data_IF_524106013055
#
_entry.id   IF_524106013055
#
_cell.length_a   1.000
_cell.length_b   1.000
_cell.length_c   1.000
_cell.angle_alpha   90.00
_cell.angle_beta   90.00
_cell.angle_gamma   90.00
#
_symmetry.space_group_name_H-M   'P 1'
#
loop_
_entity.id
_entity.type
_entity.pdbx_description
1 polymer ?
#
# COMPACT_ATOMS: atom_id res chain seq x y z
N UNK A 1 19.97 -5.07 -1.10
CA UNK A 1 18.38 -6.08 -0.91
C UNK A 1 17.56 -6.68 -2.35
N UNK A 2 17.20 -7.59 -2.27
CA UNK A 2 16.28 -8.25 -3.04
C UNK A 2 14.67 -8.11 -2.47
N UNK A 3 13.96 -7.64 -3.58
CA UNK A 3 12.25 -7.09 -3.18
C UNK A 3 12.13 -8.50 -4.07
N UNK A 4 10.71 -8.91 -3.66
CA UNK A 4 9.78 -10.16 -4.22
C UNK A 4 8.37 -9.93 -3.65
N UNK A 5 7.52 -9.97 -4.87
CA UNK A 5 6.21 -10.06 -4.66
C UNK A 5 5.39 -11.49 -4.50
N UNK A 6 4.91 -11.84 -3.47
CA UNK A 6 4.23 -13.63 -3.12
C UNK A 6 3.11 -13.35 -3.14
N UNK A 7 2.88 -13.67 -4.66
CA UNK A 7 0.97 -14.00 -4.56
C UNK A 7 0.24 -14.32 -3.73
N UNK A 8 -0.25 -13.83 -2.75
CA UNK A 8 -1.25 -14.44 -2.15
C UNK A 8 -3.04 -14.56 -2.33
N UNK A 9 -3.73 -15.21 -1.87
CA UNK A 9 -5.78 -14.85 -2.64
C UNK A 9 -5.98 -14.67 -3.68
N UNK A 10 -6.58 -13.80 -4.11
CA UNK A 10 -6.83 -13.43 -5.58
C UNK A 10 -5.75 -12.03 -6.11
N UNK A 11 -5.72 -11.54 -5.20
CA UNK A 11 -5.22 -10.07 -5.86
C UNK A 11 -4.20 -9.41 -4.66
N UNK A 12 -3.72 -10.05 -3.67
CA UNK A 12 -2.74 -9.51 -2.51
C UNK A 12 -1.56 -9.86 -2.90
N UNK A 13 -0.30 -9.21 -2.44
CA UNK A 13 0.86 -9.43 -2.31
C UNK A 13 1.06 -9.37 -0.99
N UNK A 14 2.12 -10.49 -0.36
CA UNK A 14 3.24 -10.46 0.31
C UNK A 14 4.19 -10.07 0.28
N UNK A 15 4.44 -9.05 0.78
CA UNK A 15 5.94 -8.60 0.21
C UNK A 15 7.18 -9.12 1.35
N UNK A 16 8.51 -9.44 0.33
CA UNK A 16 9.12 -10.74 0.95
C UNK A 16 10.65 -9.64 0.72
N UNK A 17 11.37 -8.65 1.41
CA UNK A 17 12.69 -7.92 1.40
C UNK A 17 13.75 -9.30 1.77
N UNK A 18 14.71 -9.46 1.04
CA UNK A 18 15.73 -10.49 1.43
C UNK A 18 16.94 -10.04 1.32
N UNK A 19 17.73 -9.48 2.80
CA UNK A 19 19.38 -9.57 2.58
C UNK A 19 20.13 -10.10 1.83
N UNK A 20 21.35 -9.70 1.48
CA UNK A 20 22.50 -10.22 0.61
C UNK A 20 22.77 -12.17 1.86
N UNK A 21 22.46 -12.09 3.00
CA UNK A 21 22.84 -13.32 3.91
C UNK A 21 21.70 -14.24 3.71
N UNK A 22 20.97 -13.65 3.08
CA UNK A 22 19.47 -14.92 3.10
C UNK A 22 18.60 -14.48 4.42
N UNK A 23 18.83 -13.50 4.81
CA UNK A 23 17.55 -13.01 6.05
C UNK A 23 16.42 -12.34 5.08
N UNK A 24 14.95 -12.81 5.57
CA UNK A 24 14.16 -12.45 5.00
C UNK A 24 12.88 -11.65 5.67
N UNK A 25 12.68 -10.50 5.51
CA UNK A 25 11.52 -9.74 6.06
C UNK A 25 10.10 -9.84 4.96
N UNK A 26 8.92 -10.52 5.96
CA UNK A 26 7.92 -10.48 5.22
C UNK A 26 7.12 -9.50 5.75
N UNK A 27 5.70 -8.81 4.94
CA UNK A 27 4.95 -7.66 5.20
C UNK A 27 3.76 -7.96 4.34
N UNK A 28 2.83 -7.91 5.52
CA UNK A 28 1.06 -8.36 5.46
C UNK A 28 1.34 -9.91 5.42
N UNK A 29 1.74 -11.02 6.02
CA UNK A 29 1.56 -12.16 5.59
C UNK A 29 -0.17 -12.57 5.94
N UNK A 30 -1.16 -12.02 5.02
CA UNK A 30 -2.13 -13.00 5.02
C UNK A 30 -2.46 -14.20 4.93
N UNK A 31 -1.60 -14.86 3.97
CA UNK A 31 -1.52 -16.16 3.82
C UNK A 31 -0.06 -17.27 4.32
N UNK A 32 0.25 -17.92 4.79
CA UNK A 32 1.44 -18.73 5.96
C UNK A 32 1.78 -19.14 4.29
N UNK A 33 1.41 -19.91 3.16
CA UNK A 33 1.97 -21.05 2.26
C UNK A 33 3.31 -20.11 1.95
N UNK A 34 2.54 -19.23 1.26
CA UNK A 34 3.41 -18.40 -0.11
C UNK A 34 4.91 -17.80 0.75
N UNK A 35 4.62 -17.90 1.94
CA UNK A 35 6.36 -17.79 2.95
C UNK A 35 6.75 -18.95 3.24
N UNK A 36 5.86 -19.90 3.36
CA UNK A 36 6.68 -21.68 3.90
C UNK A 36 6.97 -22.24 2.50
N UNK A 37 6.57 -21.79 1.12
CA UNK A 37 7.00 -21.97 0.05
C UNK A 37 8.35 -20.79 -0.47
N UNK A 38 9.03 -19.81 0.05
CA UNK A 38 10.14 -19.08 -0.05
C UNK A 38 10.49 -19.46 0.60
N UNK A 39 10.63 -19.95 2.04
CA UNK A 39 11.30 -20.09 2.64
C UNK A 39 11.72 -21.86 2.53
N UNK A 40 11.24 -22.60 1.94
CA UNK A 40 11.50 -24.13 1.42
C UNK A 40 12.81 -23.70 -0.12
N UNK A 41 12.52 -22.41 -0.85
CA UNK A 41 13.64 -21.91 -1.70
C UNK A 41 14.35 -21.22 -0.92
N UNK A 42 14.74 -20.96 -0.21
CA UNK A 42 15.96 -20.88 0.60
C UNK A 42 15.72 -19.62 1.42
N UNK A 43 14.73 -18.64 1.65
CA UNK A 43 14.14 -17.35 2.44
C UNK A 43 14.29 -17.99 3.45
N UNK A 44 14.95 -16.96 4.49
CA UNK A 44 15.07 -17.34 5.72
C UNK A 44 14.64 -16.04 6.30
N UNK A 45 13.24 -16.96 7.45
CA UNK A 45 12.36 -15.17 7.84
C UNK A 45 12.87 -15.08 9.13
N UNK A 46 13.14 -13.56 8.89
CA UNK A 46 13.52 -12.84 10.28
C UNK A 46 12.80 -12.37 10.66
N UNK A 47 11.84 -11.30 10.22
CA UNK A 47 11.05 -10.86 11.32
C UNK A 47 9.65 -10.45 10.04
N UNK A 48 8.23 -10.12 10.58
CA UNK A 48 6.75 -9.66 9.88
C UNK A 48 6.57 -8.43 10.70
N UNK A 49 6.23 -7.64 9.28
CA UNK A 49 5.73 -6.41 9.28
C UNK A 49 4.25 -6.68 9.23
N UNK A 50 3.21 -5.77 9.87
CA UNK A 50 1.76 -5.88 9.76
C UNK A 50 1.24 -4.16 9.77
N UNK A 51 0.67 -4.44 8.42
CA UNK A 51 0.37 -2.57 8.55
C UNK A 51 -0.91 -2.05 9.26
N UNK A 52 -2.14 -3.44 9.47
CA UNK A 52 -3.29 -2.97 9.34
C UNK A 52 -4.01 -4.57 9.95
N UNK A 53 -5.19 -4.41 11.05
CA UNK A 53 -5.62 -5.62 11.51
C UNK A 53 -6.79 -6.70 10.31
N UNK A 54 -6.78 -6.59 9.03
CA UNK A 54 -7.43 -7.02 8.27
C UNK A 54 -6.80 -8.50 8.11
N UNK A 55 -7.56 -9.64 7.90
CA UNK A 55 -7.60 -10.99 7.99
C UNK A 55 -6.49 -11.43 7.00
N UNK A 56 -6.22 -10.16 5.47
CA UNK A 56 -5.59 -11.04 4.56
C UNK A 56 -4.48 -10.36 4.38
N UNK A 57 -4.09 -9.30 5.81
CA UNK A 57 -3.28 -8.98 5.92
C UNK A 57 -2.26 -9.78 7.15
N UNK A 58 -2.84 -9.95 7.63
CA UNK A 58 -2.56 -10.95 9.43
C UNK A 58 -2.54 -12.44 9.43
N UNK A 59 -3.52 -12.73 8.67
CA UNK A 59 -4.43 -13.97 8.99
C UNK A 59 -3.23 -15.51 8.47
N UNK A 60 -2.21 -15.34 8.23
CA UNK A 60 -1.24 -16.15 7.94
C UNK A 60 -0.31 -16.73 9.33
N UNK A 61 -0.37 -15.38 9.88
CA UNK A 61 1.12 -14.94 10.85
C UNK A 61 1.04 -16.31 12.35
N UNK A 62 -0.29 -16.38 12.40
CA UNK A 62 -0.25 -17.54 13.31
C UNK A 62 0.63 -19.15 13.20
N UNK A 63 -0.16 -19.89 11.64
CA UNK A 63 0.93 -20.73 11.58
C UNK A 63 1.93 -20.37 10.96
N UNK A 64 2.43 -19.35 10.73
CA UNK A 64 3.91 -19.26 10.72
C UNK A 64 4.72 -18.97 11.92
N UNK A 65 3.75 -18.38 13.15
CA UNK A 65 4.51 -18.73 14.14
C UNK A 65 4.82 -20.19 14.88
N UNK A 66 4.10 -20.88 14.50
CA UNK A 66 3.90 -22.11 14.91
C UNK A 66 5.18 -23.04 14.76
N UNK A 67 5.20 -22.59 13.06
CA UNK A 67 6.56 -23.19 12.53
C UNK A 67 7.79 -22.47 12.66
N UNK A 68 7.85 -21.10 13.09
CA UNK A 68 8.85 -20.03 13.96
C UNK A 68 8.75 -19.63 14.80
N UNK A 69 8.54 -20.40 16.15
CA UNK A 69 8.00 -19.46 17.46
C UNK A 69 8.51 -18.48 17.90
N UNK A 70 9.88 -17.97 17.60
CA UNK A 70 11.05 -17.04 17.88
C UNK A 70 10.56 -16.06 16.77
N UNK A 71 9.71 -16.06 15.81
CA UNK A 71 10.04 -14.96 14.71
C UNK A 71 9.08 -13.58 15.21
N UNK A 72 10.17 -12.75 15.23
CA UNK A 72 9.43 -11.28 16.01
C UNK A 72 8.32 -10.62 14.98
N UNK A 73 7.48 -10.26 15.48
CA UNK A 73 5.97 -9.85 14.41
C UNK A 73 6.03 -8.16 15.12
N UNK A 74 6.23 -7.67 13.95
CA UNK A 74 5.73 -5.92 14.79
C UNK A 74 3.99 -5.99 14.21
N UNK A 75 3.56 -4.74 14.86
CA UNK A 75 2.17 -4.43 14.27
C UNK A 75 1.70 -3.37 15.14
N UNK A 76 0.86 -2.49 14.17
CA UNK A 76 0.12 -1.70 15.21
C UNK A 76 -0.23 -1.87 15.97
N UNK A 77 -0.80 -0.78 17.30
CA UNK A 77 -1.21 -0.49 18.29
C UNK A 77 -2.97 -0.88 18.11
N UNK A 78 -3.43 -1.92 18.15
CA UNK A 78 -5.08 -2.62 17.46
C UNK A 78 -5.44 -3.66 18.00
N UNK A 79 -6.26 -3.48 18.98
CA UNK A 79 -6.74 -4.94 19.52
C UNK A 79 -7.73 -5.72 19.00
N UNK A 80 -8.02 -6.21 17.74
CA UNK A 80 -8.08 -6.77 16.80
C UNK A 80 -7.21 -7.40 16.76
N UNK A 81 -5.72 -7.06 16.75
CA UNK A 81 -4.69 -8.02 16.44
C UNK A 81 -4.67 -8.61 17.74
N UNK A 82 -4.86 -10.07 17.64
CA UNK A 82 -4.98 -10.99 18.77
C UNK A 82 -3.36 -11.54 18.60
N UNK A 83 -2.54 -11.36 18.03
CA UNK A 83 -1.28 -11.94 17.85
C UNK A 83 -0.52 -11.65 18.98
N UNK A 84 0.57 -12.09 19.45
CA UNK A 84 1.73 -12.07 20.18
C UNK A 84 2.86 -11.16 19.09
N UNK A 85 2.91 -9.73 19.59
CA UNK A 85 3.75 -9.06 18.33
C UNK A 85 4.25 -7.95 19.41
N UNK A 86 5.15 -7.19 18.90
CA UNK A 86 6.03 -6.12 19.20
C UNK A 86 4.82 -5.09 18.55
N UNK A 87 3.96 -3.66 19.72
CA UNK A 87 3.71 -2.76 19.27
C UNK A 87 4.40 -1.22 18.67
N UNK A 88 4.26 -0.93 17.77
CA UNK A 88 5.11 0.47 17.12
C UNK A 88 4.02 1.13 16.42
N UNK A 89 4.43 2.55 16.14
CA UNK A 89 3.84 3.51 16.10
C UNK A 89 4.41 4.50 15.06
N UNK A 90 3.75 5.42 15.35
CA UNK A 90 4.11 6.84 14.97
C UNK A 90 5.66 7.19 15.04
N UNK A 91 6.63 7.20 13.94
CA UNK A 91 8.28 7.52 15.14
C UNK A 91 9.07 6.73 14.79
N UNK A 92 8.21 5.26 15.83
CA UNK A 92 9.28 4.51 15.86
C UNK A 92 10.32 3.62 15.19
N UNK A 93 11.03 3.19 15.23
CA UNK A 93 12.23 2.69 14.60
C UNK A 93 12.32 0.96 14.66
N UNK A 94 12.01 0.46 13.71
CA UNK A 94 11.84 -1.07 13.76
C UNK A 94 13.65 -1.69 13.08
N UNK A 95 14.44 -2.10 13.91
CA UNK A 95 15.39 -2.41 14.20
C UNK A 95 15.77 -3.67 13.62
N UNK A 96 16.38 -4.79 13.03
CA UNK A 96 16.91 -5.97 13.53
C UNK A 96 17.29 -6.33 12.07
N UNK A 97 18.31 -7.64 12.26
CA UNK A 97 18.93 -8.17 11.47
C UNK A 97 19.30 -7.65 10.22
N UNK A 98 19.78 -6.19 10.24
CA UNK A 98 20.72 -5.65 9.31
C UNK A 98 19.42 -4.41 8.54
N UNK A 99 18.17 -4.49 8.65
CA UNK A 99 16.60 -3.84 8.35
C UNK A 99 16.44 -3.24 9.36
N UNK A 100 16.68 -1.77 8.65
CA UNK A 100 15.68 -0.45 9.55
C UNK A 100 14.67 0.37 9.04
N UNK A 101 13.49 0.74 9.37
CA UNK A 101 12.35 0.82 9.03
C UNK A 101 11.70 1.93 10.14
N UNK A 102 11.66 3.22 9.46
CA UNK A 102 10.83 4.20 10.24
C UNK A 102 9.03 4.08 10.01
N UNK A 103 8.28 3.74 11.45
CA UNK A 103 7.17 3.60 11.30
C UNK A 103 6.25 4.96 11.28
N UNK A 104 5.55 5.22 9.84
CA UNK A 104 4.65 6.12 9.84
C UNK A 104 3.04 5.60 10.01
N UNK A 105 2.12 6.89 10.78
CA UNK A 105 0.73 6.16 11.17
C UNK A 105 0.17 6.84 10.11
N UNK A 106 -0.60 6.02 9.08
CA UNK A 106 -1.23 6.51 7.82
C UNK A 106 -3.10 6.29 8.02
N UNK A 107 -3.88 6.73 8.97
CA UNK A 107 -4.87 6.74 9.30
C UNK A 107 -6.01 7.28 8.32
N UNK A 108 -6.84 6.10 7.92
CA UNK A 108 -8.02 6.21 6.89
C UNK A 108 -8.74 4.51 6.25
N UNK A 109 -7.85 4.16 5.97
CA UNK A 109 -8.66 2.74 5.76
C UNK A 109 -9.24 2.00 6.96
N UNK A 110 -8.24 1.66 7.50
CA UNK A 110 -8.33 1.93 9.61
C UNK A 110 -7.68 2.93 10.51
N UNK A 111 -8.25 2.17 11.49
CA UNK A 111 -7.80 3.67 12.51
C UNK A 111 -6.57 4.07 13.01
N UNK A 112 -5.96 2.65 12.85
CA UNK A 112 -4.67 2.31 13.39
C UNK A 112 -3.57 1.67 12.13
N UNK A 113 -4.05 2.27 11.20
CA UNK A 113 -3.19 1.78 9.96
C UNK A 113 -1.85 2.98 10.05
N UNK A 114 -0.36 1.55 10.10
CA UNK A 114 0.75 2.44 9.93
C UNK A 114 1.66 1.52 8.16
N UNK A 115 2.28 2.50 8.23
CA UNK A 115 3.34 2.14 6.99
C UNK A 115 4.72 2.45 7.58
N UNK A 116 5.73 1.10 6.92
CA UNK A 116 6.81 1.17 7.01
C UNK A 116 7.71 1.45 5.90
N UNK A 117 8.74 2.76 6.10
CA UNK A 117 9.54 2.83 5.22
C UNK A 117 11.31 2.94 5.16
N UNK A 118 11.91 2.34 4.50
CA UNK A 118 12.95 1.99 4.63
C UNK A 118 13.81 1.53 3.74
N UNK A 119 14.67 1.43 3.43
CA UNK A 119 15.77 0.82 2.41
C UNK A 119 15.08 1.22 1.12
N UNK A 120 15.15 2.46 0.75
CA UNK A 120 13.94 3.07 -0.58
C UNK A 120 12.86 2.30 -1.26
N UNK A 121 11.95 1.66 0.14
CA UNK A 121 10.80 1.07 0.03
C UNK A 121 9.91 1.63 0.78
N UNK A 122 8.66 1.66 0.76
CA UNK A 122 7.08 1.98 1.96
C UNK A 122 6.55 0.84 1.29
N UNK A 123 6.44 0.40 2.57
CA UNK A 123 5.27 -0.51 2.86
C UNK A 123 4.42 0.23 3.38
N UNK A 124 3.12 0.52 2.30
CA UNK A 124 1.73 1.11 2.58
C UNK A 124 0.19 0.25 2.91
N UNK A 125 0.64 -1.05 2.87
CA UNK A 125 -0.52 -1.77 2.84
C UNK A 125 -1.68 -1.73 1.97
N UNK A 126 -3.36 -0.80 2.88
CA UNK A 126 -4.13 -0.44 1.93
C UNK A 126 -4.15 1.09 2.01
N UNK A 127 -3.12 1.69 2.29
CA UNK A 127 -3.11 3.57 2.72
C UNK A 127 -3.07 3.88 0.90
N UNK A 128 -2.52 3.21 0.35
CA UNK A 128 -1.81 3.71 -0.79
C UNK A 128 -1.65 2.95 -2.04
N UNK A 129 -2.46 2.88 -3.11
CA UNK A 129 -2.03 2.05 -3.99
C UNK A 129 -1.59 2.93 -5.21
N UNK A 130 -1.24 2.01 -6.12
CA UNK A 130 -0.93 2.15 -7.67
C UNK A 130 -2.53 2.70 -8.63
N UNK A 131 -1.87 4.36 -8.60
CA UNK A 131 -3.24 4.65 -9.57
C UNK A 131 -4.46 4.91 -8.49
N UNK A 132 -4.35 4.93 -6.84
CA UNK A 132 -5.62 4.45 -6.32
C UNK A 132 -5.11 4.75 -4.80
N UNK A 133 -5.90 4.76 -4.04
CA UNK A 133 -6.21 4.59 -2.32
C UNK A 133 -6.95 3.40 -1.71
N UNK A 134 -6.82 3.34 -0.50
CA UNK A 134 -7.91 2.50 -0.06
C UNK A 134 -9.47 2.88 0.05
N UNK A 135 -9.89 2.36 0.46
CA UNK A 135 -11.20 2.52 1.29
C UNK A 135 -11.04 3.21 2.74
N UNK A 136 -12.16 3.68 2.64
CA UNK A 136 -12.39 4.57 4.03
C UNK A 136 -13.01 3.70 4.94
N UNK A 137 -12.95 2.44 5.96
CA UNK A 137 -13.60 1.76 6.68
C UNK A 137 -13.97 2.53 7.80
N UNK A 138 -12.71 2.93 8.95
CA UNK A 138 -13.05 3.74 10.02
C UNK A 138 -12.68 5.15 9.87
N UNK A 139 -12.11 5.44 8.76
CA UNK A 139 -11.54 6.81 8.62
C UNK A 139 -12.28 8.21 8.13
N UNK A 140 -11.56 9.44 8.21
CA UNK A 140 -12.31 10.77 6.98
C UNK A 140 -11.44 11.04 6.35
N UNK A 141 -12.27 11.76 5.19
CA UNK A 141 -11.61 11.89 3.96
C UNK A 141 -10.36 12.81 4.21
N UNK A 142 -10.18 14.02 5.34
CA UNK A 142 -9.57 14.77 5.74
C UNK A 142 -8.39 13.79 6.28
N UNK A 143 -8.59 12.87 7.52
CA UNK A 143 -7.89 12.21 7.69
C UNK A 143 -6.77 11.42 6.58
N UNK A 144 -7.56 10.50 5.95
CA UNK A 144 -6.79 9.91 4.82
C UNK A 144 -6.35 10.61 3.76
N UNK A 145 -6.65 12.06 3.30
CA UNK A 145 -6.11 12.74 2.62
C UNK A 145 -4.38 13.31 3.46
N UNK A 146 -4.58 13.60 4.71
CA UNK A 146 -3.37 14.26 5.21
C UNK A 146 -2.11 12.71 5.24
N UNK A 147 -2.58 11.78 5.79
CA UNK A 147 -2.04 10.31 5.42
C UNK A 147 -1.77 10.15 3.77
N UNK A 148 -2.15 10.51 2.96
CA UNK A 148 -1.71 10.13 1.37
C UNK A 148 -0.50 11.73 1.02
N UNK A 149 -1.16 12.88 1.80
CA UNK A 149 0.25 13.70 1.39
C UNK A 149 1.32 13.60 2.48
N UNK A 150 1.49 13.14 3.25
CA UNK A 150 2.46 12.60 4.38
C UNK A 150 3.24 11.43 3.35
N UNK A 151 2.27 10.05 2.94
CA UNK A 151 3.34 9.78 2.19
C UNK A 151 4.07 10.11 0.74
N UNK A 152 3.41 11.27 0.39
CA UNK A 152 3.26 11.89 -1.05
C UNK A 152 4.37 12.74 -1.04
N UNK A 153 4.96 13.00 0.60
CA UNK A 153 6.21 13.92 0.41
C UNK A 153 7.49 12.86 0.83
N UNK A 154 7.60 11.57 0.88
CA UNK A 154 8.46 10.68 1.16
C UNK A 154 9.76 11.17 -0.15
N UNK A 155 10.74 10.60 -0.58
CA UNK A 155 11.88 10.77 -1.43
C UNK A 155 11.09 10.23 -2.55
N UNK A 156 10.79 10.72 -3.73
CA UNK A 156 10.24 10.76 -4.89
C UNK A 156 10.88 9.36 -6.07
N UNK A 157 11.55 8.87 -5.46
CA UNK A 157 12.46 7.21 -5.90
C UNK A 157 11.56 6.25 -4.93
N UNK A 158 11.02 6.67 -4.22
CA UNK A 158 10.50 5.19 -3.17
C UNK A 158 9.90 4.46 -4.15
N UNK A 159 9.93 3.33 -3.57
CA UNK A 159 9.45 2.22 -4.43
C UNK A 159 7.89 1.57 -3.32
N UNK A 160 7.13 2.10 -4.08
CA UNK A 160 4.95 1.93 -3.24
C UNK A 160 4.86 0.06 -3.16
N UNK A 161 4.57 0.03 -2.42
CA UNK A 161 4.77 -1.38 -1.91
C UNK A 161 3.50 -1.76 -1.08
N UNK A 162 2.38 -1.77 -2.16
CA UNK A 162 0.80 -1.65 -1.89
C UNK A 162 0.47 -3.19 -1.40
N UNK A 163 -0.52 -3.44 -1.01
CA UNK A 163 -1.15 -5.03 -0.31
C UNK A 163 -1.79 -5.54 -1.38
N UNK A 164 -2.51 -4.64 -2.81
CA UNK A 164 -3.16 -5.06 -3.28
C UNK A 164 -2.51 -5.16 -4.98
N UNK A 165 -3.28 -6.35 -6.08
CA UNK A 165 -2.95 -5.96 -7.41
C UNK A 165 -3.81 -5.00 -8.22
N UNK A 166 -4.56 -3.53 -7.39
CA UNK A 166 -5.39 -3.30 -8.23
C UNK A 166 -5.33 -2.25 -9.05
N UNK A 167 -4.35 -2.31 -9.99
CA UNK A 167 -3.39 -1.11 -10.62
C UNK A 167 -4.89 -1.03 -11.66
N UNK A 168 -4.65 -1.96 -12.44
CA UNK A 168 -5.92 -1.86 -13.78
C UNK A 168 -6.92 -1.55 -13.50
N UNK A 169 -7.85 -2.25 -12.36
CA UNK A 169 -8.88 -1.28 -11.92
C UNK A 169 -8.81 0.46 -11.87
N UNK A 170 -7.62 0.41 -11.12
CA UNK A 170 -7.56 1.89 -10.57
C UNK A 170 -7.37 3.19 -11.78
N UNK A 171 -6.33 2.37 -13.07
CA UNK A 171 -5.97 3.16 -13.55
C UNK A 171 -7.57 3.51 -15.10
N UNK A 172 -8.30 2.66 -14.82
CA UNK A 172 -9.58 3.01 -15.88
C UNK A 172 -10.61 3.94 -14.88
N UNK A 173 -10.53 3.99 -13.97
CA UNK A 173 -11.47 5.07 -12.95
C UNK A 173 -10.31 6.43 -13.09
N UNK A 174 -8.60 6.61 -13.08
CA UNK A 174 -8.25 7.68 -13.19
C UNK A 174 -8.02 8.27 -14.56
N UNK A 175 -8.10 7.65 -15.29
CA UNK A 175 -8.55 7.80 -16.82
C UNK A 175 -10.12 8.52 -16.72
N UNK A 176 -10.28 7.97 -16.10
CA UNK A 176 -12.21 8.87 -16.48
C UNK A 176 -11.68 10.48 -15.31
N UNK A 177 -11.22 10.24 -14.44
CA UNK A 177 -10.97 11.63 -13.75
C UNK A 177 -10.09 12.43 -14.18
N UNK A 178 -8.99 12.00 -14.86
CA UNK A 178 -7.81 12.96 -15.66
C UNK A 178 -7.52 12.19 -17.05
N UNK A 179 -8.27 12.89 -18.40
CA UNK A 179 -8.07 11.94 -19.28
C UNK A 179 -7.43 12.05 -20.06
N UNK A 180 -7.16 13.24 -19.96
CA UNK A 180 -5.68 14.07 -20.75
C UNK A 180 -4.51 13.85 -20.11
N UNK A 181 -3.85 13.40 -19.19
CA UNK A 181 -3.05 13.16 -18.38
C UNK A 181 -2.00 12.17 -19.42
N UNK A 182 -0.95 12.75 -20.32
CA UNK A 182 -0.36 11.65 -20.78
C UNK A 182 0.44 10.75 -19.24
N UNK A 183 1.14 11.06 -18.77
CA UNK A 183 1.75 10.16 -17.62
C UNK A 183 0.91 8.56 -17.53
N UNK A 184 -0.18 9.35 -16.88
CA UNK A 184 -1.38 8.03 -16.51
C UNK A 184 -1.48 7.62 -18.11
N UNK A 185 -1.27 8.08 -19.05
CA UNK A 185 -1.64 7.19 -20.07
C UNK A 185 -0.72 6.06 -20.50
N UNK A 186 0.60 6.57 -20.18
CA UNK A 186 1.66 5.64 -19.93
C UNK A 186 2.38 4.61 -19.50
N UNK A 187 1.50 5.07 -17.81
CA UNK A 187 1.29 4.02 -16.35
C UNK A 187 0.53 2.60 -16.84
N UNK A 188 -1.00 3.44 -17.55
CA UNK A 188 -1.60 2.02 -17.97
C UNK A 188 -1.25 0.92 -18.56
N UNK A 189 -0.41 2.13 -19.66
CA UNK A 189 -0.21 1.14 -20.84
C UNK A 189 1.27 -0.14 -20.22
N UNK A 190 1.83 0.46 -19.07
CA UNK A 190 2.89 -0.06 -18.58
C UNK A 190 2.44 -1.62 -18.07
N UNK A 191 1.16 -0.87 -16.99
CA UNK A 191 0.55 -1.79 -16.71
C UNK A 191 -0.11 -2.94 -17.29
N UNK A 192 -0.52 -2.70 -18.28
CA UNK A 192 -1.50 -3.91 -18.85
C UNK A 192 -0.79 -4.77 -19.64
N UNK A 193 0.73 -4.26 -20.53
CA UNK A 193 2.44 -4.75 -20.79
C UNK A 193 2.73 -5.68 -19.59
N UNK A 194 2.78 -5.30 -18.23
CA UNK A 194 3.65 -6.26 -16.99
C UNK A 194 2.35 -7.28 -17.03
N UNK A 195 0.85 -7.00 -16.92
CA UNK A 195 -0.17 -8.13 -16.64
C UNK A 195 -0.20 -8.78 -17.34
N UNK A 196 0.01 -8.84 -18.83
CA UNK A 196 -0.23 -9.51 -20.26
C UNK A 196 0.88 -10.53 -20.10
N UNK A 197 2.07 -10.51 -19.22
CA UNK A 197 2.74 -11.66 -19.07
C UNK A 197 2.68 -12.22 -17.50
N UNK A 198 1.89 -11.84 -16.87
CA UNK A 198 1.59 -12.09 -15.47
C UNK A 198 2.21 -11.60 -14.73
N UNK A 199 3.11 -10.25 -14.90
CA UNK A 199 3.55 -9.88 -13.70
C UNK A 199 3.19 -9.24 -12.51
N UNK A 200 3.43 -8.47 -11.94
CA UNK A 200 3.19 -7.31 -10.98
C UNK A 200 3.35 -5.90 -11.22
N UNK A 201 2.26 -5.28 -11.04
CA UNK A 201 2.42 -3.93 -11.74
C UNK A 201 3.49 -3.13 -10.60
N UNK A 202 2.94 -3.71 -9.69
CA UNK A 202 3.29 -3.33 -8.07
C UNK A 202 4.82 -3.80 -7.53
N UNK A 203 6.21 -3.31 -7.57
CA UNK A 203 5.64 -1.57 -6.65
C UNK A 203 5.93 -0.73 -7.78
N UNK A 204 5.70 0.52 -7.87
CA UNK A 204 5.33 1.63 -8.99
C UNK A 204 6.50 2.12 -7.78
N UNK A 205 6.83 3.49 -8.51
CA UNK A 205 7.58 4.81 -8.37
C UNK A 205 6.93 5.59 -7.53
N UNK A 206 7.20 6.69 -6.34
CA UNK A 206 6.26 7.43 -5.64
C UNK A 206 6.24 8.47 -6.84
N UNK A 207 7.06 8.98 -7.53
CA UNK A 207 7.49 9.63 -8.73
C UNK A 207 6.56 9.91 -9.23
N UNK A 208 5.90 8.17 -10.01
CA UNK A 208 4.99 8.58 -10.91
C UNK A 208 3.89 8.36 -10.60
N UNK A 209 3.37 7.70 -9.39
CA UNK A 209 1.78 8.16 -8.13
C UNK A 209 1.76 9.37 -8.11
N UNK A 210 2.56 10.43 -7.81
CA UNK A 210 2.85 11.94 -7.92
C UNK A 210 2.47 12.31 -9.10
N UNK A 211 2.47 11.96 -10.74
CA UNK A 211 1.92 12.15 -11.73
C UNK A 211 0.69 12.06 -12.35
N UNK A 212 0.58 10.26 -11.71
CA UNK A 212 -0.37 9.72 -12.43
C UNK A 212 -1.84 9.93 -11.17
N UNK A 213 -1.72 9.52 -9.88
CA UNK A 213 -2.35 9.16 -9.00
C UNK A 213 -3.63 10.28 -9.24
N UNK A 214 -4.74 10.22 -8.84
CA UNK A 214 -6.06 11.23 -9.25
C UNK A 214 -5.98 11.29 -7.75
N UNK A 215 -5.32 10.87 -6.47
CA UNK A 215 -6.09 10.85 -4.94
C UNK A 215 -4.60 11.46 -4.10
N UNK A 216 -3.26 11.84 -4.77
CA UNK A 216 -2.75 12.28 -4.99
C UNK A 216 -2.48 13.80 -5.39
N UNK A 217 -2.80 14.13 -5.91
CA UNK A 217 -3.14 15.02 -6.84
C UNK A 217 -4.84 16.19 -6.60
N UNK A 218 -5.39 16.03 -5.46
CA UNK A 218 -6.25 16.76 -5.45
C UNK A 218 -6.38 18.29 -5.54
N UNK A 219 -5.07 18.66 -5.60
CA UNK A 219 -4.47 20.02 -6.07
C UNK A 219 -4.56 20.44 -7.54
N UNK A 220 -4.48 19.10 -8.23
CA UNK A 220 -4.26 19.38 -9.88
C UNK A 220 -6.00 20.34 -10.53
N UNK A 221 -5.57 21.12 -11.30
CA UNK A 221 -6.40 21.87 -11.92
C UNK A 221 -7.43 20.84 -12.55
N UNK A 222 -7.08 19.23 -13.56
CA UNK A 222 -8.12 18.74 -14.42
C UNK A 222 -9.00 18.01 -13.33
N UNK A 223 -8.24 17.39 -12.19
CA UNK A 223 -9.13 16.68 -11.14
C UNK A 223 -9.83 17.55 -10.23
N UNK A 224 -9.37 18.63 -9.63
CA UNK A 224 -10.24 19.87 -9.17
C UNK A 224 -11.88 19.98 -10.77
N UNK A 225 -11.61 20.11 -11.88
CA UNK A 225 -12.57 20.65 -12.78
C UNK A 225 -13.77 19.10 -13.03
N UNK A 226 -12.70 17.80 -12.49
CA UNK A 226 -13.80 16.39 -13.08
C UNK A 226 -14.38 16.73 -11.70
N UNK A 227 -13.88 17.00 -10.90
CA UNK A 227 -14.66 16.97 -8.83
C UNK A 227 -15.91 18.22 -8.76
N UNK A 228 -15.40 19.31 -9.96
CA UNK A 228 -16.42 20.04 -9.79
C UNK A 228 -17.65 20.31 -10.44
N UNK A 229 -17.30 19.63 -11.95
CA UNK A 229 -18.33 19.23 -13.31
C UNK A 229 -19.40 18.16 -12.02
N UNK A 230 -18.82 17.31 -11.29
CA UNK A 230 -19.84 15.81 -10.65
C UNK A 230 -20.52 16.41 -9.63
N UNK A 231 -20.21 17.72 -8.74
CA UNK A 231 -20.48 18.53 -7.70
C UNK A 231 -21.41 19.97 -8.31
N UNK A 232 -21.69 19.85 -9.71
CA UNK A 232 -22.49 20.87 -9.82
C UNK A 232 -21.52 22.29 -9.49
N UNK A 233 -20.50 22.43 -9.07
CA UNK A 233 -19.99 23.52 -8.19
C UNK A 233 -18.39 23.55 -7.78
N UNK A 234 -17.83 24.70 -7.67
CA UNK A 234 -16.03 24.29 -7.01
C UNK A 234 -16.14 23.79 -5.82
N UNK A 235 -15.63 22.61 -5.99
CA UNK A 235 -14.86 22.18 -4.61
C UNK A 235 -14.26 23.12 -3.97
N UNK A 236 -14.93 23.14 -2.23
CA UNK A 236 -14.49 24.12 -1.21
C UNK A 236 -12.51 24.10 -1.06
N UNK A 237 -12.29 22.70 -1.01
CA UNK A 237 -10.69 22.58 -0.81
C UNK A 237 -10.03 21.23 -1.02
N UNK A 238 -9.11 20.97 -0.73
CA UNK A 238 -8.49 19.45 -1.60
C UNK A 238 -9.30 18.57 -0.51
N UNK A 239 -9.71 18.24 0.79
CA UNK A 239 -10.55 17.39 0.88
C UNK A 239 -11.69 17.34 1.01
N UNK A 240 -12.21 17.92 0.31
CA UNK A 240 -13.77 18.01 -0.84
C UNK A 240 -13.18 16.93 -1.54
N UNK A 241 -12.62 17.80 -2.55
CA UNK A 241 -12.03 17.11 -4.08
C UNK A 241 -11.59 15.21 -3.19
N UNK A 242 -10.66 15.17 -2.35
CA UNK A 242 -10.79 13.77 -1.78
C UNK A 242 -12.04 12.55 -1.62
N UNK A 243 -12.52 13.80 -0.76
CA UNK A 243 -13.84 12.86 -0.09
C UNK A 243 -14.94 12.54 -1.54
N UNK A 244 -15.04 13.37 -2.43
CA UNK A 244 -16.02 13.07 -4.07
C UNK A 244 -15.17 11.72 -4.61
N UNK A 245 -13.75 12.20 -4.87
CA UNK A 245 -12.82 11.17 -5.76
C UNK A 245 -13.40 9.50 -4.68
N UNK A 246 -13.37 9.69 -3.59
CA UNK A 246 -13.37 8.37 -2.66
C UNK A 246 -14.52 8.21 -2.90
N UNK A 247 -15.66 8.83 -2.67
CA UNK A 247 -17.41 8.24 -2.82
C UNK A 247 -17.06 7.84 -4.75
N UNK A 248 -16.75 8.62 -5.46
CA UNK A 248 -17.06 8.46 -6.71
C UNK A 248 -16.50 7.17 -7.45
N UNK A 249 -15.04 6.70 -6.89
CA UNK A 249 -14.35 5.85 -7.13
C UNK A 249 -15.48 4.23 -6.36
N UNK A 250 -16.21 4.30 -5.10
CA UNK A 250 -17.08 2.99 -4.22
C UNK A 250 -17.93 2.76 -5.03
N UNK A 251 -18.65 4.19 -6.40
CA UNK A 251 -19.57 3.46 -6.76
C UNK A 251 -19.25 3.36 -8.66
N UNK A 252 -18.31 3.15 -8.74
CA UNK A 252 -17.82 3.80 -10.21
C UNK A 252 -17.91 1.93 -10.41
N UNK A 253 -18.30 1.72 -11.76
CA UNK A 253 -18.65 0.34 -12.34
C UNK A 253 -17.89 0.86 -13.75
N UNK A 254 -16.75 -0.05 -14.35
CA UNK A 254 -15.84 0.26 -15.50
C UNK A 254 -17.10 -0.42 -16.49
#
# INVERSE_FOLDING_TARGET
MRLTALPAFQDNYIWALQAPDGSTLFVDSGQAQPVLDAAAQGMQPAAILLTHHHDDHIGGVAELRERWPALPVFAPEDERIHLKCERVGEGDQVQFAGFDFTVLSVPGHTRSHIAFHGHGHLFCGDALFSLGCGRMFEGTPARMLASLERLAALPAQTRVCCGHEYTLGNAVFARHVDPTNAALHRRQQEAMDMRSRSRPTVPSLLSSELECNPFLRTHAEPVRQAVAARLGRAPMDAAEVFAELRRWKDGFRA
#
